data_IF_445028214087
#
_entry.id   IF_445028214087
#
_cell.length_a   1.000
_cell.length_b   1.000
_cell.length_c   1.000
_cell.angle_alpha   90.00
_cell.angle_beta   90.00
_cell.angle_gamma   90.00
#
_symmetry.space_group_name_H-M   'P 1'
#
loop_
_entity.id
_entity.type
_entity.pdbx_description
1 polymer ?
#
# COMPACT_ATOMS: atom_id res chain seq x y z
N UNK A 1 1.56 -2.01 18.28
CA UNK A 1 1.39 -1.59 17.10
C UNK A 1 1.75 -2.72 16.40
N UNK A 2 1.20 -3.41 15.23
CA UNK A 2 1.57 -4.01 14.01
C UNK A 2 2.13 -3.31 13.41
N UNK A 3 3.00 -3.37 13.27
CA UNK A 3 4.14 -2.25 12.09
C UNK A 3 4.15 -3.34 10.76
N UNK A 4 3.72 -3.14 9.66
CA UNK A 4 3.85 -3.34 8.33
C UNK A 4 5.03 -3.04 7.63
N UNK A 5 5.61 -3.30 6.97
CA UNK A 5 6.28 -2.48 5.74
C UNK A 5 5.89 -3.01 4.48
N UNK A 6 5.63 -1.83 3.50
CA UNK A 6 5.54 -2.33 2.23
C UNK A 6 6.73 -1.99 1.38
N UNK A 7 7.38 -3.04 0.65
CA UNK A 7 8.29 -3.01 -0.28
C UNK A 7 7.81 -2.31 -1.60
N UNK A 8 8.72 -1.63 -2.44
CA UNK A 8 8.95 -1.51 -3.79
C UNK A 8 10.28 -1.76 -4.29
N UNK A 9 9.76 -2.82 -4.86
CA UNK A 9 11.01 -4.11 -5.30
C UNK A 9 11.69 -3.41 -6.88
N UNK A 10 10.65 -1.86 -7.44
CA UNK A 10 10.67 -1.75 -8.94
C UNK A 10 11.67 -0.04 -8.80
N UNK A 11 11.91 0.37 -10.08
CA UNK A 11 12.55 0.85 -10.62
C UNK A 11 12.08 2.63 -10.62
N UNK A 12 10.96 2.27 -10.09
CA UNK A 12 9.64 3.66 -10.15
C UNK A 12 9.21 4.34 -9.06
N UNK A 13 8.86 5.23 -8.82
CA UNK A 13 8.18 5.97 -7.66
C UNK A 13 6.69 5.04 -7.36
N UNK A 14 6.67 4.89 -6.33
CA UNK A 14 4.70 4.20 -6.42
C UNK A 14 4.21 4.81 -5.19
N UNK A 15 2.96 5.58 -5.73
CA UNK A 15 2.04 6.53 -5.34
C UNK A 15 0.76 5.41 -4.65
N UNK A 16 1.01 4.97 -3.32
CA UNK A 16 -0.35 3.94 -3.06
C UNK A 16 -1.03 5.15 -2.00
N UNK A 17 -2.13 5.10 -2.66
CA UNK A 17 -3.04 6.35 -1.95
C UNK A 17 -4.61 5.54 -1.31
N UNK A 18 -4.81 4.15 -1.24
CA UNK A 18 -5.39 3.47 -0.20
C UNK A 18 -5.26 1.86 -0.29
N UNK A 19 -5.14 1.40 1.11
CA UNK A 19 -5.40 -0.10 1.28
C UNK A 19 -6.16 -0.05 2.32
N UNK A 20 -7.25 -1.15 1.83
CA UNK A 20 -8.46 -1.86 2.17
C UNK A 20 -7.90 -3.21 2.29
N UNK A 21 -9.19 -3.21 3.41
CA UNK A 21 -9.49 -5.05 4.19
C UNK A 21 -10.90 -4.79 4.19
N UNK A 22 -11.31 -6.41 3.83
CA UNK A 22 -12.98 -6.21 3.55
C UNK A 22 -13.65 -4.96 2.75
N UNK A 23 -13.17 -4.19 2.38
CA UNK A 23 -13.95 -2.83 1.72
C UNK A 23 -13.84 -2.01 2.98
N UNK A 24 -13.23 -1.58 3.90
CA UNK A 24 -12.50 -0.25 4.66
C UNK A 24 -11.65 -0.19 4.52
N UNK A 25 -11.12 1.47 4.22
CA UNK A 25 -9.88 1.71 4.52
C UNK A 25 -9.13 1.86 5.46
N UNK A 26 -7.80 1.35 6.09
CA UNK A 26 -7.02 1.49 7.09
C UNK A 26 -6.01 2.15 6.67
N UNK A 27 -5.37 2.41 5.62
CA UNK A 27 -4.42 3.64 6.06
C UNK A 27 -4.84 5.04 5.97
N UNK A 28 -3.90 5.92 7.24
CA UNK A 28 -4.41 6.98 7.31
C UNK A 28 -3.99 8.11 6.07
N UNK A 29 -2.76 8.00 5.37
CA UNK A 29 -1.85 9.21 4.53
C UNK A 29 -1.44 8.20 3.23
N UNK A 30 -2.15 8.75 2.52
CA UNK A 30 -1.63 8.21 0.87
C UNK A 30 0.64 7.94 1.34
N UNK A 31 1.03 6.88 0.91
CA UNK A 31 2.80 6.47 1.08
C UNK A 31 3.33 7.19 -0.51
N UNK A 32 4.68 7.51 -0.35
CA UNK A 32 5.15 7.27 -1.50
C UNK A 32 6.54 6.61 -1.01
N UNK A 33 6.53 5.56 -1.87
CA UNK A 33 7.77 4.77 -1.94
C UNK A 33 8.66 5.16 -2.99
N UNK A 34 10.33 5.59 -3.16
CA UNK A 34 10.71 5.55 -3.73
C UNK A 34 10.99 4.51 -4.29
N UNK A 35 12.30 4.39 -5.35
CA UNK A 35 12.80 3.51 -6.33
C UNK A 35 13.49 1.95 -5.16
N UNK A 36 13.37 1.23 -5.22
CA UNK A 36 13.90 -0.07 -4.24
C UNK A 36 13.99 0.11 -3.05
N UNK A 37 12.33 0.90 -2.34
CA UNK A 37 12.58 1.43 -0.87
C UNK A 37 11.49 0.51 -0.49
N UNK A 38 11.46 1.16 1.24
CA UNK A 38 10.31 0.93 1.89
C UNK A 38 9.76 1.54 2.59
N UNK A 39 8.54 1.65 3.56
CA UNK A 39 8.20 2.23 4.12
C UNK A 39 7.40 1.63 5.92
N UNK A 40 7.99 2.14 6.73
CA UNK A 40 6.78 1.28 7.66
C UNK A 40 5.39 2.35 7.59
N UNK A 41 4.20 1.28 7.72
CA UNK A 41 3.06 1.62 7.52
C UNK A 41 2.26 1.84 8.97
N UNK A 42 1.24 2.74 9.63
CA UNK A 42 0.78 2.67 10.17
C UNK A 42 -0.71 2.00 10.10
N UNK A 43 -1.15 0.99 9.85
CA UNK A 43 -2.47 0.35 9.61
C UNK A 43 -3.23 0.32 10.54
N UNK A 44 -4.60 1.13 10.26
CA UNK A 44 -5.45 0.57 11.72
C UNK A 44 -5.93 -0.24 11.31
N UNK A 45 -5.31 -1.08 12.93
CA UNK A 45 -6.11 -2.64 13.11
C UNK A 45 -6.38 -3.39 11.98
N UNK A 46 -5.49 -4.48 11.54
CA UNK A 46 -5.74 -5.44 10.49
C UNK A 46 -4.90 -6.84 10.51
N UNK A 47 -5.43 -7.99 11.41
CA UNK A 47 -4.71 -9.23 10.94
C UNK A 47 -5.51 -9.58 9.82
N UNK A 48 -5.26 -9.44 8.47
CA UNK A 48 -5.78 -9.89 7.21
C UNK A 48 -4.43 -10.41 6.66
N UNK A 49 -5.12 -11.51 5.43
CA UNK A 49 -4.14 -12.06 5.02
C UNK A 49 -3.62 -11.66 3.77
N UNK A 50 -4.77 -10.53 3.51
CA UNK A 50 -5.16 -9.91 1.98
C UNK A 50 -5.21 -8.53 2.25
N UNK A 51 -4.89 -7.64 1.22
CA UNK A 51 -4.82 -6.59 1.54
C UNK A 51 -5.30 -5.91 -0.07
N UNK A 52 -6.55 -4.90 -0.06
CA UNK A 52 -6.63 -4.30 -1.58
C UNK A 52 -5.19 -3.14 -1.21
N UNK A 53 -4.61 -3.16 -2.60
CA UNK A 53 -4.08 -1.82 -2.72
C UNK A 53 -4.22 -1.05 -3.69
N UNK A 54 -4.35 0.42 -3.50
CA UNK A 54 -4.55 1.44 -4.95
C UNK A 54 -3.82 1.66 -5.33
N UNK A 55 -2.52 1.98 -6.39
CA UNK A 55 -1.80 2.65 -6.78
C UNK A 55 -2.14 4.11 -7.76
N UNK A 56 -1.48 5.40 -8.24
CA UNK A 56 -1.81 6.15 -8.99
C UNK A 56 -0.75 6.14 -10.18
N UNK A 57 -0.82 5.79 -11.15
CA UNK A 57 0.39 6.01 -12.38
C UNK A 57 0.45 7.56 -12.64
N UNK A 58 1.01 7.43 -13.28
CA UNK A 58 1.71 9.23 -13.89
C UNK A 58 0.87 9.23 -14.90
N UNK A 59 0.12 8.63 -15.33
CA UNK A 59 -1.07 8.88 -16.30
C UNK A 59 -2.19 9.44 -15.08
N UNK A 60 -2.25 9.54 -14.42
CA UNK A 60 -3.81 9.58 -12.95
C UNK A 60 -4.06 8.45 -12.96
N UNK A 61 -3.93 7.38 -13.42
CA UNK A 61 -4.71 5.89 -13.76
C UNK A 61 -4.88 5.50 -11.91
N UNK A 62 -5.92 4.93 -11.70
CA UNK A 62 -5.78 4.26 -10.74
C UNK A 62 -5.69 2.56 -11.08
N UNK A 63 -4.79 1.88 -10.55
CA UNK A 63 -4.60 0.68 -10.65
C UNK A 63 -5.21 0.25 -8.97
N UNK A 64 -5.62 -1.03 -8.61
CA UNK A 64 -6.00 -1.51 -7.93
C UNK A 64 -5.74 -3.10 -7.57
N UNK A 65 -5.18 -3.93 -6.97
CA UNK A 65 -5.10 -5.27 -6.95
C UNK A 65 -4.56 -5.85 -5.21
N UNK A 66 -5.16 -7.17 -4.68
CA UNK A 66 -5.27 -7.71 -3.71
C UNK A 66 -3.96 -8.31 -3.91
N UNK A 67 -3.22 -7.70 -2.90
CA UNK A 67 -1.78 -8.36 -2.21
C UNK A 67 -1.83 -8.66 -0.64
N UNK A 68 -1.31 -10.12 -0.51
CA UNK A 68 -0.57 -10.90 0.36
C UNK A 68 0.07 -10.71 0.73
N UNK A 69 0.01 -10.51 2.59
CA UNK A 69 1.32 -11.03 3.55
C UNK A 69 2.45 -12.11 2.44
N UNK A 70 3.63 -11.67 3.00
CA UNK A 70 4.66 -12.52 2.28
C UNK A 70 5.29 -12.97 3.91
#
# INVERSE_FOLDING_TARGET
ASSYSIQNDTANWVTIIEVKVNGVKINNESIMLAPFSSADVALKSANANQYKMTIIDDHGNYISDNVSLK
#
